data_IF_259181138019
#
_entry.id   IF_259181138019
#
_cell.length_a   1.000
_cell.length_b   1.000
_cell.length_c   1.000
_cell.angle_alpha   90.00
_cell.angle_beta   90.00
_cell.angle_gamma   90.00
#
_symmetry.space_group_name_H-M   'P 1'
#
loop_
_entity.id
_entity.type
_entity.pdbx_description
1 polymer ?
#
# COMPACT_ATOMS: atom_id res chain seq x y z
N UNK A 1 -7.04 4.80 15.00
CA UNK A 1 -7.18 6.09 15.18
C UNK A 1 -5.04 6.25 14.72
N UNK A 2 -4.64 7.03 13.54
CA UNK A 2 -3.54 7.00 13.82
C UNK A 2 -2.59 7.60 14.70
N UNK A 3 -1.42 7.40 15.01
CA UNK A 3 -0.43 8.20 15.28
C UNK A 3 -0.42 9.77 15.57
N UNK A 4 -0.57 10.64 16.28
CA UNK A 4 -1.50 12.10 15.62
C UNK A 4 0.11 12.63 15.62
N UNK A 5 1.16 12.06 16.53
CA UNK A 5 2.93 12.47 16.47
C UNK A 5 3.64 11.74 16.01
N UNK A 6 3.34 10.90 15.04
CA UNK A 6 4.27 9.67 14.26
C UNK A 6 4.96 10.24 13.00
N UNK A 7 4.17 11.77 12.40
CA UNK A 7 5.26 12.20 11.26
C UNK A 7 6.18 13.41 11.80
N UNK A 8 5.48 13.47 13.09
CA UNK A 8 6.94 14.70 13.78
C UNK A 8 8.06 13.68 14.28
N UNK A 9 7.81 12.46 14.39
CA UNK A 9 8.86 11.53 14.99
C UNK A 9 9.95 10.87 14.23
N UNK A 10 9.28 10.43 12.49
CA UNK A 10 9.67 10.10 11.57
C UNK A 10 9.86 11.01 10.86
N UNK A 11 10.51 11.93 10.59
CA UNK A 11 10.90 12.99 8.88
C UNK A 11 10.63 11.86 7.98
N UNK A 12 12.08 11.33 8.09
CA UNK A 12 12.37 10.64 6.79
C UNK A 12 11.89 9.35 5.90
N UNK A 13 11.71 10.17 4.78
CA UNK A 13 11.08 8.81 3.77
C UNK A 13 11.97 7.43 3.77
N UNK A 14 11.89 6.58 4.13
CA UNK A 14 12.52 5.12 3.68
C UNK A 14 11.95 4.51 2.78
N UNK A 15 12.55 3.95 1.82
CA UNK A 15 12.05 2.91 0.70
C UNK A 15 12.66 2.00 0.81
N UNK A 16 12.30 0.74 0.71
CA UNK A 16 13.32 -0.80 0.27
C UNK A 16 14.72 -0.35 -0.76
N UNK A 17 15.44 -1.13 -0.28
CA UNK A 17 17.09 -1.38 -0.89
C UNK A 17 16.40 -1.26 -2.47
N UNK A 18 17.02 -1.52 -3.95
CA UNK A 18 17.22 -2.05 -4.95
C UNK A 18 18.19 -3.11 -4.91
N UNK A 19 18.00 -4.03 -5.50
CA UNK A 19 18.90 -5.32 -5.82
C UNK A 19 20.03 -4.87 -6.90
N UNK A 20 21.56 -5.16 -6.57
CA UNK A 20 22.44 -4.38 -7.69
C UNK A 20 22.08 -4.70 -8.77
N UNK A 21 22.69 -3.65 -9.86
CA UNK A 21 21.84 -3.64 -11.42
C UNK A 21 22.76 -5.07 -11.73
N UNK A 22 23.89 -5.60 -12.08
CA UNK A 22 24.59 -6.45 -12.28
C UNK A 22 23.70 -7.62 -11.73
N UNK A 23 22.70 -7.80 -10.74
CA UNK A 23 22.13 -9.18 -10.62
C UNK A 23 20.68 -8.97 -11.25
N UNK A 24 20.51 -7.94 -11.15
CA UNK A 24 18.42 -7.50 -11.68
C UNK A 24 19.13 -8.00 -13.46
N UNK A 25 20.14 -7.57 -14.13
CA UNK A 25 20.39 -7.90 -15.64
C UNK A 25 20.16 -9.42 -15.81
N UNK A 26 20.68 -10.47 -14.70
CA UNK A 26 20.70 -11.59 -15.10
C UNK A 26 19.48 -12.56 -14.82
N UNK A 27 18.18 -11.87 -14.33
CA UNK A 27 17.34 -12.27 -14.11
C UNK A 27 15.97 -11.61 -14.22
N UNK A 28 14.79 -12.13 -13.83
CA UNK A 28 13.59 -11.40 -14.11
C UNK A 28 13.19 -11.29 -12.36
N UNK A 29 13.60 -11.39 -11.56
CA UNK A 29 13.05 -11.17 -10.42
C UNK A 29 12.76 -9.76 -9.81
N UNK A 30 12.22 -9.43 -8.94
CA UNK A 30 11.91 -8.34 -7.91
C UNK A 30 12.73 -7.58 -7.90
N UNK A 31 12.67 -6.51 -8.65
CA UNK A 31 13.56 -5.26 -8.38
C UNK A 31 14.06 -4.62 -6.83
N UNK A 32 12.90 -4.82 -5.48
CA UNK A 32 12.92 -4.17 -4.84
C UNK A 32 13.62 -5.28 -3.56
N UNK A 33 14.62 -5.14 -3.10
CA UNK A 33 14.58 -6.11 -1.71
C UNK A 33 13.36 -5.85 -0.75
N UNK A 34 13.10 -7.49 0.07
CA UNK A 34 11.78 -7.10 0.70
C UNK A 34 11.75 -5.42 2.34
N UNK A 35 10.94 -5.42 2.41
CA UNK A 35 11.16 -4.32 3.38
C UNK A 35 10.70 -4.63 4.68
N UNK A 36 11.66 -4.21 5.74
CA UNK A 36 11.78 -4.98 7.17
C UNK A 36 10.08 -4.13 7.51
N UNK A 37 9.60 -5.38 8.60
CA UNK A 37 8.38 -4.50 8.84
C UNK A 37 8.52 -3.70 9.83
N UNK A 38 9.57 -3.50 10.61
CA UNK A 38 9.83 -1.95 11.88
C UNK A 38 9.79 -1.16 10.77
N UNK A 39 10.07 -1.56 9.72
CA UNK A 39 10.43 -0.15 9.01
C UNK A 39 9.27 0.43 7.80
N UNK A 40 7.94 -0.16 7.67
CA UNK A 40 7.41 -0.45 7.31
C UNK A 40 6.11 0.24 8.04
N UNK A 41 6.25 -0.17 9.37
CA UNK A 41 5.77 -0.09 10.24
C UNK A 41 5.74 2.05 10.77
N UNK A 42 6.74 2.34 10.95
CA UNK A 42 7.31 3.77 11.20
C UNK A 42 7.03 4.04 9.90
N UNK A 43 7.38 3.82 8.86
CA UNK A 43 6.60 4.37 7.11
C UNK A 43 5.36 5.07 7.68
N UNK A 44 4.32 3.67 7.50
CA UNK A 44 2.53 3.89 7.95
C UNK A 44 2.44 4.93 9.30
N UNK A 45 3.18 4.88 10.12
CA UNK A 45 3.08 6.01 11.00
C UNK A 45 3.26 7.34 10.74
N UNK A 46 4.10 7.32 9.44
CA UNK A 46 4.05 9.02 9.07
C UNK A 46 2.89 9.19 8.22
N UNK A 47 1.71 8.50 8.51
CA UNK A 47 0.03 9.13 7.93
C UNK A 47 -0.45 9.87 8.54
N UNK A 48 -0.81 11.08 8.52
CA UNK A 48 -1.50 12.17 9.87
C UNK A 48 -2.98 12.00 9.51
N UNK A 49 -3.55 10.89 9.53
CA UNK A 49 -5.18 10.85 9.26
C UNK A 49 -6.05 11.79 9.14
N UNK A 50 -5.90 12.25 8.13
CA UNK A 50 -6.18 13.74 7.78
C UNK A 50 -8.20 13.32 7.75
N UNK A 51 -8.62 14.77 8.52
CA UNK A 51 -10.43 14.19 8.12
C UNK A 51 -10.42 14.45 6.43
N UNK A 52 -9.91 15.24 5.81
CA UNK A 52 -10.20 15.24 4.12
C UNK A 52 -8.68 14.83 3.57
N UNK A 53 -8.96 13.50 3.75
CA UNK A 53 -7.68 12.76 2.60
C UNK A 53 -7.25 13.20 1.14
N UNK A 54 -6.68 14.00 1.01
CA UNK A 54 -6.52 14.62 -0.54
C UNK A 54 -5.46 13.52 -1.30
N UNK A 55 -5.01 12.30 -0.68
CA UNK A 55 -4.25 11.19 -0.94
C UNK A 55 -5.66 10.56 -1.91
N UNK A 56 -6.58 10.12 -0.73
CA UNK A 56 -7.57 9.55 -1.45
C UNK A 56 -8.50 10.02 -2.57
N UNK A 57 -8.46 11.48 -2.64
CA UNK A 57 -9.14 12.02 -3.77
C UNK A 57 -8.22 11.73 -4.86
N UNK A 58 -7.03 11.81 -4.93
CA UNK A 58 -5.68 12.02 -5.89
C UNK A 58 -5.06 10.49 -6.33
N UNK A 59 -6.50 9.67 -5.78
CA UNK A 59 -6.30 8.04 -6.54
C UNK A 59 -7.50 7.76 -7.32
N UNK A 60 -7.32 7.47 -8.56
CA UNK A 60 -7.97 6.91 -9.24
C UNK A 60 -8.90 6.27 -8.75
N UNK A 61 -8.32 5.08 -8.32
CA UNK A 61 -9.41 4.05 -7.20
C UNK A 61 -10.42 4.70 -5.90
N UNK A 62 -10.12 5.85 -5.40
CA UNK A 62 -10.51 6.31 -4.31
C UNK A 62 -9.88 4.98 -3.29
N UNK A 63 -8.61 4.69 -3.34
CA UNK A 63 -7.94 3.60 -2.36
C UNK A 63 -8.21 4.73 -0.56
N UNK A 64 -8.81 3.67 0.19
CA UNK A 64 -8.95 4.10 1.74
C UNK A 64 -7.46 4.08 2.20
N UNK A 65 -6.31 5.40 1.81
CA UNK A 65 -5.40 4.73 2.48
C UNK A 65 -4.98 5.70 3.57
N UNK A 66 -5.86 6.28 4.67
CA UNK A 66 -5.70 6.47 5.94
C UNK A 66 -5.56 5.60 6.73
N UNK A 67 -6.84 4.51 6.17
CA UNK A 67 -7.27 3.52 7.08
C UNK A 67 -6.35 2.45 6.63
N UNK A 68 -5.85 1.88 5.68
CA UNK A 68 -5.10 0.79 5.80
C UNK A 68 -3.74 1.01 6.43
N UNK A 69 -2.86 2.35 6.39
CA UNK A 69 -1.90 2.96 6.94
C UNK A 69 -2.07 2.87 8.55
N UNK A 70 -2.92 3.16 9.19
CA UNK A 70 -3.01 2.84 10.46
C UNK A 70 -2.88 1.77 10.73
N UNK A 71 -3.79 0.69 9.63
CA UNK A 71 -3.89 -0.57 9.98
C UNK A 71 -2.60 -1.64 10.26
N UNK A 72 -1.42 -1.20 9.40
CA UNK A 72 -0.11 -1.24 9.06
C UNK A 72 0.70 -0.82 10.16
N UNK A 73 0.31 0.50 10.80
CA UNK A 73 0.88 0.85 12.22
C UNK A 73 0.61 -0.39 13.38
N UNK A 74 -0.16 -0.63 13.14
CA UNK A 74 -0.81 -1.44 14.48
C UNK A 74 -0.61 -3.06 14.18
N UNK A 75 -0.01 -3.29 13.29
CA UNK A 75 0.21 -4.29 12.61
C UNK A 75 -0.79 -5.45 12.11
N UNK A 76 -1.97 -4.76 11.94
CA UNK A 76 -3.03 -5.38 11.70
C UNK A 76 -2.95 -5.54 10.30
N UNK A 77 -2.04 -6.50 9.75
CA UNK A 77 -2.20 -6.66 8.33
C UNK A 77 -3.18 -7.69 7.82
N UNK A 78 -4.34 -8.63 8.29
CA UNK A 78 -5.15 -8.95 7.80
C UNK A 78 -6.16 -8.40 7.39
N UNK A 79 -6.96 -6.84 8.33
CA UNK A 79 -7.52 -6.06 8.33
C UNK A 79 -7.15 -4.95 7.32
N UNK A 80 -5.96 -5.09 7.57
CA UNK A 80 -5.64 -4.14 6.16
C UNK A 80 -5.82 -4.24 4.74
N UNK A 81 -5.04 -5.74 4.38
CA UNK A 81 -5.21 -6.36 2.79
C UNK A 81 -6.94 -6.10 2.37
N UNK A 82 -7.91 -5.98 3.67
CA UNK A 82 -9.54 -5.99 3.24
C UNK A 82 -9.83 -4.67 2.88
N UNK A 83 -8.94 -3.82 3.45
CA UNK A 83 -9.80 -2.35 3.40
C UNK A 83 -8.73 -2.09 1.98
N UNK A 84 -7.29 -2.55 1.84
CA UNK A 84 -6.84 -2.54 0.19
C UNK A 84 -8.16 -2.93 -0.79
N UNK A 85 -8.36 -3.92 -0.90
CA UNK A 85 -9.13 -5.02 -1.36
C UNK A 85 -10.99 -4.19 -1.97
N UNK A 86 -11.05 -3.69 -0.64
CA UNK A 86 -12.52 -3.22 -0.81
C UNK A 86 -12.33 -1.69 -2.11
N UNK A 87 -11.23 -1.35 -2.56
CA UNK A 87 -11.54 -0.78 -3.62
C UNK A 87 -10.13 -0.76 -4.92
N UNK A 88 -9.03 -1.85 -4.10
CA UNK A 88 -8.03 -1.94 -5.48
C UNK A 88 -7.92 -3.07 -5.38
N UNK A 89 -9.03 -4.73 -6.49
CA UNK A 89 -8.29 -5.97 -6.85
C UNK A 89 -6.85 -6.31 -6.74
N UNK A 90 -6.19 -5.54 -7.40
CA UNK A 90 -4.64 -5.87 -8.02
C UNK A 90 -3.79 -4.83 -7.46
N UNK A 91 -3.77 -4.72 -5.95
CA UNK A 91 -2.49 -3.89 -5.53
C UNK A 91 -0.93 -4.44 -5.64
N UNK A 92 -0.72 -5.84 -6.62
CA UNK A 92 -0.42 -6.19 -6.42
C UNK A 92 0.95 -5.80 -7.73
N UNK A 93 0.38 -5.04 -8.77
CA UNK A 93 0.26 -4.40 -10.04
C UNK A 93 0.56 -3.40 -9.48
N UNK A 94 -0.57 -2.63 -8.94
CA UNK A 94 -0.82 -1.07 -8.68
C UNK A 94 0.73 -0.55 -7.77
N UNK A 95 0.78 -1.28 -7.01
CA UNK A 95 1.63 -1.44 -5.88
C UNK A 95 3.23 -1.42 -6.37
N UNK A 96 3.41 -1.81 -7.42
CA UNK A 96 5.16 -1.65 -8.49
C UNK A 96 4.61 -0.87 -9.68
N UNK A 97 3.67 -0.47 -10.44
CA UNK A 97 3.45 -0.17 -11.51
C UNK A 97 3.12 1.44 -10.84
N UNK A 98 1.97 1.79 -10.41
CA UNK A 98 1.24 3.01 -10.37
C UNK A 98 2.28 4.41 -10.24
N UNK A 99 2.30 5.77 -11.27
CA UNK A 99 2.73 6.57 -10.63
C UNK A 99 3.07 7.60 -9.51
N UNK A 100 1.62 6.76 -8.34
CA UNK A 100 1.16 6.89 -6.70
C UNK A 100 0.75 8.26 -6.94
N UNK A 101 -0.22 9.20 -7.95
CA UNK A 101 -0.71 10.58 -7.69
C UNK A 101 -1.12 10.28 -6.14
N UNK A 102 -2.07 9.43 -5.46
CA UNK A 102 -1.52 9.57 -4.19
C UNK A 102 -0.73 10.31 -3.23
N UNK A 103 0.81 9.78 -3.73
CA UNK A 103 1.29 10.58 -2.67
C UNK A 103 2.06 12.03 -3.01
N UNK A 104 1.95 12.54 -4.75
CA UNK A 104 1.46 13.86 -4.68
C UNK A 104 0.40 14.58 -4.05
N UNK A 105 -0.69 14.07 -3.80
CA UNK A 105 -1.50 14.58 -3.06
C UNK A 105 -1.51 14.77 -1.86
N UNK A 106 -0.46 14.03 -1.08
CA UNK A 106 -0.32 13.59 0.48
C UNK A 106 -0.14 14.99 1.46
N UNK A 107 -1.00 15.45 1.83
CA UNK A 107 -0.63 16.91 2.61
C UNK A 107 0.35 16.67 3.26
N UNK A 108 1.03 16.01 4.20
CA UNK A 108 2.08 15.68 4.64
C UNK A 108 3.47 16.04 3.44
N UNK A 109 3.59 15.88 2.12
CA UNK A 109 3.98 16.58 1.28
C UNK A 109 4.10 17.95 0.95
N UNK A 110 3.49 19.18 1.62
CA UNK A 110 3.91 20.12 1.73
C UNK A 110 4.61 20.47 2.71
N UNK A 111 5.40 19.91 3.56
CA UNK A 111 6.39 20.50 4.85
C UNK A 111 7.26 19.32 4.75
N UNK A 112 6.65 18.19 4.35
CA UNK A 112 8.41 16.67 4.11
C UNK A 112 7.83 16.09 3.36
N UNK A 113 8.91 15.23 3.02
CA UNK A 113 8.62 13.78 2.05
C UNK A 113 7.24 13.11 2.37
N UNK A 114 6.56 12.70 1.29
CA UNK A 114 4.76 12.07 1.56
C UNK A 114 5.06 11.03 2.07
N UNK A 115 4.14 10.10 2.75
CA UNK A 115 4.14 8.91 2.74
C UNK A 115 4.60 8.06 1.92
N UNK A 116 5.09 6.91 1.78
CA UNK A 116 5.25 5.62 1.20
C UNK A 116 4.09 5.24 1.05
N UNK A 117 2.83 5.81 0.08
CA UNK A 117 2.03 5.18 0.22
C UNK A 117 1.62 3.99 -0.89
N UNK A 118 2.34 4.11 -1.96
CA UNK A 118 2.70 3.29 -3.08
C UNK A 118 3.32 1.74 -2.69
N UNK A 119 4.11 1.92 -1.28
CA UNK A 119 5.06 0.75 -0.91
C UNK A 119 4.43 0.12 -0.07
N UNK A 120 3.78 0.66 0.91
CA UNK A 120 2.96 0.07 1.66
C UNK A 120 2.15 -0.64 0.80
N UNK A 121 1.19 -0.21 0.17
CA UNK A 121 0.63 -1.23 -0.75
C UNK A 121 1.00 -2.37 -0.77
N UNK A 122 2.12 -2.60 -1.93
CA UNK A 122 2.58 -3.58 -2.47
C UNK A 122 3.26 -4.39 -0.92
N UNK A 123 3.22 -3.76 0.10
CA UNK A 123 3.69 -4.54 1.22
C UNK A 123 2.61 -5.22 1.85
N UNK A 124 1.53 -4.57 1.82
CA UNK A 124 -0.09 -5.17 2.07
C UNK A 124 0.01 -6.34 1.32
N UNK A 125 -0.18 -6.95 0.61
CA UNK A 125 -0.17 -7.71 -0.86
C UNK A 125 0.53 -8.58 -0.69
N UNK A 126 2.15 -8.16 -0.67
CA UNK A 126 2.69 -9.37 -0.83
C UNK A 126 3.53 -10.10 0.89
N UNK A 127 2.64 -9.34 1.49
CA UNK A 127 2.42 -10.23 2.80
C UNK A 127 1.27 -11.36 3.22
N UNK A 128 0.23 -10.34 2.59
CA UNK A 128 -1.24 -10.96 2.32
C UNK A 128 -1.37 -12.83 1.54
N UNK A 129 -0.09 -12.67 0.51
CA UNK A 129 -0.19 -13.65 -0.52
C UNK A 129 0.85 -14.59 0.76
N UNK A 130 1.75 -14.01 1.21
CA UNK A 130 3.10 -14.78 2.07
C UNK A 130 1.88 -15.52 3.20
N UNK A 131 0.92 -14.96 3.80
CA UNK A 131 -0.12 -15.34 5.05
C UNK A 131 -0.89 -16.27 4.97
N UNK A 132 -1.29 -16.35 3.60
CA UNK A 132 -2.13 -17.18 2.76
C UNK A 132 -3.69 -16.02 3.11
N UNK A 133 -4.12 -14.59 2.87
CA UNK A 133 -4.88 -13.94 3.65
C UNK A 133 -5.74 -13.64 2.39
N UNK A 134 -5.05 -13.60 1.29
CA UNK A 134 -5.86 -13.93 -0.29
C UNK A 134 -6.68 -14.75 -0.47
N UNK A 135 -7.87 -14.82 -0.32
CA UNK A 135 -8.47 -15.61 -0.60
C UNK A 135 -9.75 -15.57 -1.56
N UNK A 136 -9.77 -16.37 -2.54
CA UNK A 136 -11.34 -16.39 -3.38
C UNK A 136 -12.88 -16.03 -2.55
N UNK A 137 -13.74 -15.08 -3.22
CA UNK A 137 -14.66 -14.82 -2.27
C UNK A 137 -16.05 -15.01 -3.11
N UNK A 138 -16.24 -16.56 -3.72
CA UNK A 138 -17.19 -16.81 -5.05
C UNK A 138 -18.48 -16.50 -4.83
N UNK A 139 -19.34 -15.40 -5.53
CA UNK A 139 -20.75 -15.69 -5.54
C UNK A 139 -21.35 -16.42 -4.67
N UNK A 140 -22.21 -15.90 -3.75
CA UNK A 140 -22.75 -16.93 -2.99
C UNK A 140 -24.46 -17.25 -4.26
N UNK A 141 -24.44 -16.69 -5.19
CA UNK A 141 -25.90 -16.76 -5.84
C UNK A 141 -25.00 -16.96 -7.58
N UNK A 142 -25.08 -17.41 -8.61
CA UNK A 142 -24.60 -16.81 -9.79
C UNK A 142 -25.89 -16.24 -10.62
N UNK A 143 -26.10 -15.43 -11.38
CA UNK A 143 -27.33 -15.12 -11.75
C UNK A 143 -27.15 -15.36 -12.98
N UNK A 144 -26.57 -16.49 -13.48
CA UNK A 144 -26.42 -17.02 -15.08
C UNK A 144 -26.31 -16.07 -16.23
N UNK A 145 -25.84 -14.98 -16.15
CA UNK A 145 -24.41 -14.36 -16.89
C UNK A 145 -23.46 -14.59 -16.75
N UNK A 146 -23.19 -14.52 -18.54
CA UNK A 146 -21.19 -15.10 -18.43
C UNK A 146 -21.00 -13.43 -19.20
N UNK A 147 -19.61 -13.64 -18.53
CA UNK A 147 -18.43 -12.35 -19.14
C UNK A 147 -17.20 -12.94 -19.34
N UNK A 148 -16.68 -12.38 -20.36
CA UNK A 148 -15.29 -12.79 -20.60
C UNK A 148 -14.13 -11.49 -20.41
N UNK A 149 -13.37 -12.25 -19.85
CA UNK A 149 -11.84 -11.45 -19.66
C UNK A 149 -11.26 -11.30 -20.52
N UNK A 150 -10.72 -10.86 -21.15
CA UNK A 150 -9.43 -10.51 -22.48
C UNK A 150 -8.46 -10.33 -22.06
#
# INVERSE_FOLDING_TARGET
MADPKGFLKVQERELPKRRPVSLRLMDYREVYEQQESGQLTRQAGRCMDCGVPFCHQGCPLGNLIPEWNDLMRRGESAEAIERLHATNNFPEFTGRLCPAPCESSCVLGINQPAVTIKQIEVSIIDQAFADGNVTPHPPGRLTGKTVAVV
#
